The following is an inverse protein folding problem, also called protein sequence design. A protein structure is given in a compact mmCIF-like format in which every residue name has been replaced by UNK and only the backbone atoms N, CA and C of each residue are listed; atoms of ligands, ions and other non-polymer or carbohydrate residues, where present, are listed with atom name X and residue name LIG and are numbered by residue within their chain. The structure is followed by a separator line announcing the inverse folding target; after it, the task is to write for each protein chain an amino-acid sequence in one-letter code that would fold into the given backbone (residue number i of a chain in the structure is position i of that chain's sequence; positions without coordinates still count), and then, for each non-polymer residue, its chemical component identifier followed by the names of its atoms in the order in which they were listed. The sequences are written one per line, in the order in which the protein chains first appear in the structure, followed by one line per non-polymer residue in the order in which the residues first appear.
data_IF_710649879723
#
_entry.id   IF_710649879723
#
_cell.length_a   1.000
_cell.length_b   1.000
_cell.length_c   1.000
_cell.angle_alpha   90.00
_cell.angle_beta   90.00
_cell.angle_gamma   90.00
#
_symmetry.space_group_name_H-M   'P 1'
#
loop_
_entity.id
_entity.type
_entity.pdbx_description
1 polymer ?
#
# COMPACT_ATOMS: atom_id res chain seq x y z
N UNK A 1 13.61 6.70 27.90
CA UNK A 1 12.84 7.22 26.47
C UNK A 1 11.39 6.30 26.39
N UNK A 2 10.59 6.66 26.63
CA UNK A 2 9.37 6.25 25.49
C UNK A 2 9.39 5.67 24.31
N UNK A 3 8.72 4.17 23.93
CA UNK A 3 8.44 4.07 22.58
C UNK A 3 7.74 5.10 22.04
N UNK A 4 7.06 6.04 22.45
CA UNK A 4 6.10 6.87 21.83
C UNK A 4 6.75 8.21 21.23
N UNK A 5 7.92 8.43 22.17
CA UNK A 5 8.50 9.94 21.69
C UNK A 5 9.38 9.34 19.80
N UNK A 6 9.73 8.06 20.15
CA UNK A 6 10.10 7.84 19.02
C UNK A 6 9.45 7.34 17.51
N UNK A 7 8.72 7.29 17.51
CA UNK A 7 7.21 7.26 17.14
C UNK A 7 6.93 8.94 16.20
N UNK A 8 6.66 9.56 17.68
CA UNK A 8 6.48 11.00 16.95
C UNK A 8 7.43 11.87 16.33
N UNK A 9 9.08 11.23 16.72
CA UNK A 9 9.92 11.87 16.80
C UNK A 9 10.18 11.41 14.44
N UNK A 10 9.78 10.28 14.61
CA UNK A 10 9.72 9.94 13.25
C UNK A 10 8.30 10.10 12.61
N UNK A 11 7.06 10.84 12.62
CA UNK A 11 5.98 11.15 12.51
C UNK A 11 6.26 12.32 11.92
N UNK A 12 7.47 13.83 13.38
CA UNK A 12 7.76 14.79 12.70
C UNK A 12 8.86 15.06 11.46
N UNK A 13 9.88 13.81 11.74
CA UNK A 13 10.99 13.84 10.57
C UNK A 13 10.62 13.64 9.27
N UNK A 14 9.52 12.66 8.81
CA UNK A 14 9.06 11.98 7.81
C UNK A 14 8.16 13.41 7.03
N UNK A 15 7.16 13.67 7.66
CA UNK A 15 6.28 15.24 7.61
C UNK A 15 7.10 16.23 6.69
N UNK A 16 8.59 16.45 7.45
CA UNK A 16 9.72 17.48 6.46
C UNK A 16 10.08 17.34 5.42
N UNK A 17 9.80 15.99 5.05
CA UNK A 17 11.17 15.30 3.30
C UNK A 17 10.11 14.47 2.65
N UNK A 18 8.47 14.67 2.31
CA UNK A 18 8.21 13.41 1.57
C UNK A 18 8.18 12.33 1.71
N UNK A 19 8.58 11.94 2.66
CA UNK A 19 9.34 10.41 3.22
C UNK A 19 7.92 9.77 3.18
N UNK A 20 6.83 10.51 3.87
CA UNK A 20 5.57 9.63 4.38
C UNK A 20 5.10 9.19 2.93
N UNK A 21 4.83 9.72 1.88
CA UNK A 21 4.62 8.97 0.49
C UNK A 21 5.40 7.94 0.29
N UNK A 22 6.36 7.68 0.36
CA UNK A 22 7.53 6.36 0.38
C UNK A 22 6.95 5.72 1.39
N UNK A 23 6.76 5.80 2.62
CA UNK A 23 6.60 4.71 3.72
C UNK A 23 5.01 4.02 3.20
N UNK A 24 4.12 4.99 2.93
CA UNK A 24 2.51 4.66 2.87
C UNK A 24 2.59 3.83 1.28
N UNK A 25 3.67 4.60 0.20
CA UNK A 25 3.64 3.41 -0.75
C UNK A 25 4.06 2.05 -0.13
N UNK A 26 5.45 1.76 0.02
CA UNK A 26 6.04 0.81 1.09
C UNK A 26 4.82 -0.27 1.64
N UNK A 27 4.22 0.34 2.72
CA UNK A 27 2.99 -0.17 3.33
C UNK A 27 2.10 -0.88 2.00
N UNK A 28 1.68 -0.43 1.37
CA UNK A 28 1.08 -0.59 0.40
C UNK A 28 1.07 -1.75 -0.46
N UNK A 29 2.74 -1.40 -1.00
CA UNK A 29 3.47 -2.21 -1.65
C UNK A 29 3.16 -4.03 -1.12
N UNK A 30 3.70 -3.69 0.53
CA UNK A 30 4.00 -4.90 1.18
C UNK A 30 2.28 -5.49 1.39
N UNK A 31 1.44 -5.05 1.89
CA UNK A 31 0.17 -5.57 1.42
C UNK A 31 -0.02 -6.41 0.61
N UNK A 32 0.34 -6.05 -0.75
CA UNK A 32 -0.34 -5.76 -2.12
C UNK A 32 0.21 -7.74 -2.08
N UNK A 33 1.30 -7.52 -2.27
CA UNK A 33 2.17 -9.02 -2.36
C UNK A 33 1.91 -9.96 -0.90
N UNK A 34 1.86 -9.87 -0.06
CA UNK A 34 1.22 -10.58 1.15
C UNK A 34 -0.20 -11.32 0.94
N UNK A 35 -0.74 -10.21 0.20
CA UNK A 35 -2.45 -10.52 0.50
C UNK A 35 -2.29 -11.59 -0.86
N UNK A 36 -1.81 -11.79 -2.37
CA UNK A 36 -1.41 -11.94 -3.10
C UNK A 36 -0.54 -13.50 -2.92
N UNK A 37 0.17 -13.65 -2.10
CA UNK A 37 1.42 -15.01 -1.64
C UNK A 37 0.12 -15.60 -0.62
N UNK A 38 -1.18 -14.78 0.36
CA UNK A 38 -2.28 -15.28 1.43
C UNK A 38 -3.43 -16.46 0.10
N UNK A 39 -3.81 -14.93 -1.10
CA UNK A 39 -5.23 -15.84 -1.14
C UNK A 39 -4.64 -16.40 -2.71
N UNK A 40 -3.97 -16.28 -3.33
CA UNK A 40 -3.53 -16.39 -4.12
C UNK A 40 -2.26 -17.59 -4.65
N UNK A 41 -1.34 -17.76 -3.72
CA UNK A 41 -0.43 -18.66 -3.55
C UNK A 41 0.64 -18.45 -4.48
N UNK A 42 0.48 -16.73 -4.86
CA UNK A 42 1.47 -16.45 -5.66
C UNK A 42 2.24 -15.31 -5.38
N UNK A 43 4.17 -15.54 -5.41
CA UNK A 43 4.53 -14.70 -5.34
C UNK A 43 4.66 -13.50 -6.46
N UNK A 44 3.93 -11.96 -6.25
CA UNK A 44 4.42 -10.68 -7.34
C UNK A 44 5.83 -10.53 -7.02
N UNK A 45 6.56 -10.14 -6.17
CA UNK A 45 7.32 -9.83 -5.50
C UNK A 45 8.19 -9.45 -7.14
N UNK A 46 8.76 -8.67 -7.84
CA UNK A 46 8.92 -8.25 -8.84
C UNK A 46 8.52 -7.91 -10.10
N UNK A 47 6.55 -8.44 -9.90
CA UNK A 47 6.56 -8.01 -11.27
C UNK A 47 5.49 -6.68 -11.08
N UNK A 48 5.74 -6.17 -9.55
CA UNK A 48 4.95 -4.87 -9.81
C UNK A 48 6.16 -4.00 -9.98
N UNK A 49 5.94 -2.99 -10.87
CA UNK A 49 6.67 -1.49 -11.36
C UNK A 49 6.92 -0.61 -10.46
N UNK A 50 5.97 -0.53 -9.73
CA UNK A 50 5.15 0.64 -9.74
C UNK A 50 4.11 1.23 -8.28
N UNK A 51 3.89 1.32 -7.22
CA UNK A 51 2.95 1.90 -6.54
C UNK A 51 3.05 3.40 -6.47
N UNK A 52 2.03 4.12 -6.28
CA UNK A 52 2.08 5.37 -6.07
C UNK A 52 0.48 5.37 -5.50
N UNK A 53 0.36 6.08 -3.84
CA UNK A 53 -1.02 6.97 -3.50
C UNK A 53 -0.84 8.08 -3.79
N UNK A 54 -2.09 8.54 -4.86
CA UNK A 54 -2.37 10.23 -4.99
C UNK A 54 -3.87 10.30 -4.76
N UNK A 55 -3.68 10.96 -3.82
CA UNK A 55 -5.00 11.23 -2.59
C UNK A 55 -5.58 9.52 -1.99
N UNK A 56 -6.30 9.07 -2.62
CA UNK A 56 -7.42 8.24 -2.24
C UNK A 56 -7.08 7.41 -3.34
N UNK A 57 -6.08 7.39 -4.36
CA UNK A 57 -6.26 6.30 -5.33
C UNK A 57 -5.11 5.69 -5.20
N UNK A 58 -5.00 4.42 -4.95
CA UNK A 58 -3.57 3.67 -5.64
C UNK A 58 -3.20 3.38 -7.08
N UNK A 59 -2.20 3.92 -7.43
CA UNK A 59 -1.91 3.72 -9.04
C UNK A 59 -0.95 2.66 -8.71
N UNK A 60 -1.52 1.51 -9.18
CA UNK A 60 -0.95 0.20 -9.52
C UNK A 60 0.09 0.01 -10.95
N UNK A 61 1.13 -0.15 -11.36
CA UNK A 61 1.61 -0.24 -12.31
C UNK A 61 2.55 -1.89 -11.92
N UNK A 62 2.07 -2.78 -13.02
CA UNK A 62 2.79 -4.39 -13.39
C UNK A 62 3.12 -4.17 -14.80
N UNK A 63 4.55 -5.21 -14.87
CA UNK A 63 5.04 -5.53 -15.74
C UNK A 63 4.27 -7.04 -16.65
N UNK A 64 2.88 -6.98 -15.64
CA UNK A 64 2.60 -8.61 -16.42
C UNK A 64 0.69 -8.10 -16.96
N UNK A 65 0.32 -8.34 -17.81
CA UNK A 65 -1.47 -7.69 -18.28
C UNK A 65 -1.86 -8.86 -17.23
N UNK A 66 -1.56 -10.24 -16.96
CA UNK A 66 -2.13 -11.48 -15.98
C UNK A 66 -2.57 -10.85 -14.58
N UNK A 67 -1.78 -9.77 -14.18
CA UNK A 67 -2.03 -9.78 -12.88
C UNK A 67 -2.22 -8.36 -12.95
N UNK A 68 -2.87 -7.61 -14.03
CA UNK A 68 -3.91 -6.84 -13.93
C UNK A 68 -5.23 -7.89 -13.71
N UNK A 69 -5.39 -8.57 -14.64
CA UNK A 69 -6.53 -9.04 -14.14
C UNK A 69 -7.17 -9.43 -12.93
N UNK A 70 -6.28 -10.70 -12.77
CA UNK A 70 -5.88 -10.77 -11.14
C UNK A 70 -5.66 -10.11 -10.08
N UNK A 71 -5.11 -8.90 -10.21
CA UNK A 71 -5.46 -7.30 -9.11
C UNK A 71 -7.07 -7.30 -9.23
N UNK A 72 -7.79 -7.19 -10.24
CA UNK A 72 -8.95 -6.72 -10.48
C UNK A 72 -10.30 -7.67 -9.98
N UNK A 73 -9.96 -9.04 -9.76
CA UNK A 73 -11.00 -10.34 -9.20
C UNK A 73 -10.38 -9.95 -7.72
N UNK A 74 -9.31 -9.48 -7.20
CA UNK A 74 -9.33 -9.43 -5.52
C UNK A 74 -9.35 -8.33 -4.75
N UNK A 75 -9.79 -7.02 -5.63
CA UNK A 75 -9.23 -5.94 -5.79
C UNK A 75 -9.79 -5.10 -4.21
N UNK A 76 -11.23 -5.65 -3.89
CA UNK A 76 -11.99 -5.27 -2.96
C UNK A 76 -11.60 -5.70 -1.80
N UNK A 77 -10.70 -6.92 -1.34
CA UNK A 77 -10.15 -7.32 -0.88
C UNK A 77 -8.50 -6.78 -0.11
N UNK A 78 -8.11 -6.63 -1.09
CA UNK A 78 -6.47 -5.91 -1.36
C UNK A 78 -7.06 -4.41 -0.83
N UNK A 79 -8.06 -3.55 -1.22
CA UNK A 79 -8.47 -2.47 -0.71
C UNK A 79 -8.85 -2.08 1.02
N UNK A 80 -9.53 -3.67 1.32
CA UNK A 80 -9.88 -3.71 2.48
C UNK A 80 -9.08 -3.88 3.72
N UNK A 81 -7.80 -4.43 3.45
CA UNK A 81 -6.49 -4.85 4.19
C UNK A 81 -5.99 -3.94 3.93
N UNK A 82 -5.48 -3.15 2.98
CA UNK A 82 -4.53 -1.84 3.03
C UNK A 82 -5.08 -0.98 3.64
N UNK A 83 -6.65 -0.62 3.68
CA UNK A 83 -6.96 -0.07 4.75
C UNK A 83 -6.65 0.14 6.54
N UNK A 84 -7.08 -1.13 6.63
CA UNK A 84 -7.24 -1.68 7.83
C UNK A 84 -5.65 -1.16 8.23
N UNK A 85 -4.73 -1.34 7.31
CA UNK A 85 -3.08 -1.18 7.62
C UNK A 85 -2.65 0.61 7.62
N UNK A 86 -3.22 1.10 6.83
CA UNK A 86 -3.28 2.65 7.34
C UNK A 86 -4.06 3.43 7.83
N UNK A 87 -4.87 2.56 8.99
CA UNK A 87 -6.23 2.93 9.78
C UNK A 87 -4.64 2.80 11.25
N UNK A 88 -4.43 1.52 10.77
CA UNK A 88 -3.10 1.46 12.33
C UNK A 88 -1.86 2.02 12.32
N UNK A 89 -1.51 3.07 11.44
CA UNK A 89 -0.91 4.35 11.50
C UNK A 89 -1.33 5.45 11.52
N UNK A 90 -2.63 5.67 12.11
CA UNK A 90 -3.54 7.22 12.05
C UNK A 90 -3.37 7.80 10.53
N UNK A 91 -3.42 7.13 9.67
CA UNK A 91 -3.34 7.61 8.66
C UNK A 91 -5.02 7.21 7.67
N UNK A 92 -6.00 7.52 7.79
CA UNK A 92 -7.56 7.83 7.58
C UNK A 92 -7.68 8.02 6.15
N UNK A 93 -7.93 6.95 5.41
CA UNK A 93 -8.86 7.01 4.00
C UNK A 93 -9.94 6.47 4.04
N UNK A 94 -10.66 7.21 3.26
CA UNK A 94 -12.45 6.81 3.53
C UNK A 94 -12.72 6.46 2.49
N UNK A 95 -12.33 6.59 1.09
CA UNK A 95 -13.04 6.22 -0.46
C UNK A 95 -11.35 5.49 -1.17
N UNK A 96 -10.64 4.73 -0.59
CA UNK A 96 -9.44 3.77 -1.24
C UNK A 96 -9.99 3.14 -2.28
N UNK A 97 -9.38 4.07 -3.43
CA UNK A 97 -9.62 2.66 -4.78
C UNK A 97 -8.36 2.31 -5.48
N UNK A 98 -8.10 0.85 -6.31
CA UNK A 98 -7.24 1.01 -7.27
C UNK A 98 -7.56 0.76 -8.54
N UNK A 99 -6.60 1.70 -9.17
CA UNK A 99 -6.65 1.81 -10.70
C UNK A 99 -5.46 1.28 -10.95
N UNK A 100 -5.40 0.52 -12.40
CA UNK A 100 -3.85 0.08 -13.22
C UNK A 100 -3.42 1.10 -14.47
N UNK A 101 -2.21 1.14 -14.70
CA UNK A 101 -1.76 2.01 -15.50
C UNK A 101 -1.02 0.80 -16.18
#
# INVERSE_FOLDING_TARGET
MSFNNIKDLLIKSLNKTNKEDKIISSIIYNSIINDFLNIKKIDIKGKIISIKLNKNIILLKTNSPILNSEILTIKNILIQNIKTKLDNINYKIINLDIKLK
#
